data_IF_962784467289
#
_entry.id   IF_962784467289
#
_cell.length_a   1.000
_cell.length_b   1.000
_cell.length_c   1.000
_cell.angle_alpha   90.00
_cell.angle_beta   90.00
_cell.angle_gamma   90.00
#
_symmetry.space_group_name_H-M   'P 1'
#
loop_
_entity.id
_entity.type
_entity.pdbx_description
1 polymer ?
#
# COMPACT_ATOMS: atom_id res chain seq x y z
N UNK A 1 0.95 -6.36 -5.22
CA UNK A 1 0.44 -4.94 -5.36
C UNK A 1 1.78 -4.21 -6.55
N UNK A 2 2.81 -4.36 -5.83
CA UNK A 2 3.60 -2.96 -7.07
C UNK A 2 3.99 -3.80 -8.28
N UNK A 3 3.52 -4.78 -8.70
CA UNK A 3 3.86 -4.95 -10.19
C UNK A 3 2.36 -4.52 -10.95
N UNK A 4 1.15 -4.63 -10.19
CA UNK A 4 0.22 -4.07 -10.88
C UNK A 4 0.33 -2.23 -11.24
N UNK A 5 0.47 -1.34 -10.22
CA UNK A 5 1.19 -0.53 -9.96
C UNK A 5 1.89 0.38 -11.56
N UNK A 6 2.86 -0.65 -11.67
CA UNK A 6 4.03 -0.07 -12.09
C UNK A 6 3.78 0.49 -13.07
N UNK A 7 3.14 -0.25 -14.44
CA UNK A 7 2.02 0.32 -15.55
C UNK A 7 1.69 1.87 -15.36
N UNK A 8 1.08 1.98 -14.59
CA UNK A 8 0.45 3.29 -13.87
C UNK A 8 2.03 4.57 -13.80
N UNK A 9 2.43 4.09 -13.09
CA UNK A 9 3.64 4.88 -12.55
C UNK A 9 4.43 5.12 -14.21
N UNK A 10 4.45 3.98 -14.89
CA UNK A 10 4.87 4.31 -16.24
C UNK A 10 4.44 5.57 -17.31
N UNK A 11 3.21 5.18 -17.21
CA UNK A 11 2.20 6.27 -18.06
C UNK A 11 1.81 7.45 -17.73
N UNK A 12 1.50 7.80 -16.51
CA UNK A 12 1.05 8.73 -15.41
C UNK A 12 2.20 9.59 -14.34
N UNK A 13 3.62 8.81 -13.94
CA UNK A 13 4.53 9.23 -13.30
C UNK A 13 3.99 8.73 -11.82
N UNK A 14 4.88 9.77 -10.99
CA UNK A 14 4.56 8.99 -9.28
C UNK A 14 3.40 8.71 -8.53
N UNK A 15 2.72 10.59 -9.01
CA UNK A 15 1.28 11.13 -8.67
C UNK A 15 0.30 10.32 -8.98
N UNK A 16 0.44 9.00 -10.08
CA UNK A 16 -0.98 8.69 -9.99
C UNK A 16 -0.48 7.20 -8.76
N UNK A 17 0.31 6.71 -8.82
CA UNK A 17 0.09 5.68 -7.31
C UNK A 17 0.84 6.13 -6.29
N UNK A 18 -0.39 6.32 -5.42
CA UNK A 18 -0.47 7.11 -4.27
C UNK A 18 0.90 6.36 -3.19
N UNK A 19 0.51 5.15 -3.31
CA UNK A 19 1.83 4.30 -2.35
C UNK A 19 3.02 4.00 -2.45
N UNK A 20 3.23 4.85 -3.87
CA UNK A 20 4.57 4.73 -4.37
C UNK A 20 4.99 6.48 -4.69
N UNK A 21 4.19 7.30 -4.33
CA UNK A 21 4.10 8.53 -3.78
C UNK A 21 4.13 9.06 -2.43
N UNK A 22 4.03 8.09 -1.32
CA UNK A 22 4.11 8.27 -0.11
C UNK A 22 5.13 7.74 0.23
N UNK A 23 5.47 6.94 -0.54
CA UNK A 23 6.96 5.93 -0.45
C UNK A 23 8.32 6.94 -0.44
N UNK A 24 8.01 7.52 -1.81
CA UNK A 24 8.79 8.01 -2.33
C UNK A 24 9.28 9.71 -1.23
N UNK A 25 8.23 10.03 -0.73
CA UNK A 25 7.62 11.61 0.47
C UNK A 25 8.30 10.72 1.56
N UNK A 26 8.32 10.08 1.86
CA UNK A 26 8.73 9.26 3.18
C UNK A 26 10.27 9.30 3.36
N UNK A 27 10.86 8.87 2.44
CA UNK A 27 12.52 8.81 2.23
C UNK A 27 12.97 10.02 1.67
N UNK A 28 12.33 10.58 1.21
CA UNK A 28 12.75 12.49 0.84
C UNK A 28 12.82 12.79 2.01
N UNK A 29 11.65 13.12 3.04
CA UNK A 29 11.61 13.55 4.54
C UNK A 29 12.94 13.29 5.61
N UNK A 30 12.68 11.79 5.48
CA UNK A 30 13.95 10.96 6.16
C UNK A 30 15.48 11.42 5.79
N UNK A 31 15.88 11.75 4.52
CA UNK A 31 17.36 11.52 3.83
C UNK A 31 17.35 12.79 3.49
N UNK A 32 16.32 14.03 3.86
CA UNK A 32 16.21 15.33 3.95
C UNK A 32 16.87 16.03 2.09
N UNK A 33 16.13 15.19 1.29
CA UNK A 33 16.67 15.58 -0.24
C UNK A 33 14.97 16.27 -0.59
N UNK A 34 14.92 17.05 -1.58
CA UNK A 34 14.01 17.51 -2.51
C UNK A 34 13.36 15.86 -3.25
N UNK A 35 12.07 16.30 -3.53
CA UNK A 35 11.20 15.03 -4.41
C UNK A 35 11.65 15.53 -5.75
N UNK A 36 11.93 14.52 -6.77
CA UNK A 36 12.40 14.42 -8.12
C UNK A 36 11.10 14.21 -8.84
N UNK A 37 10.01 14.13 -8.43
CA UNK A 37 8.79 13.71 -8.99
C UNK A 37 9.08 12.07 -9.96
N UNK A 38 9.98 11.32 -8.89
CA UNK A 38 10.10 9.81 -9.70
C UNK A 38 10.31 9.17 -8.34
N UNK A 39 10.39 7.53 -8.59
CA UNK A 39 10.62 6.72 -7.08
C UNK A 39 12.34 6.55 -7.53
N UNK A 40 12.63 6.49 -6.25
CA UNK A 40 14.19 6.15 -6.10
C UNK A 40 14.25 4.55 -5.46
N UNK A 41 15.13 3.58 -5.33
CA UNK A 41 15.45 2.75 -5.28
C UNK A 41 14.93 2.24 -3.42
N UNK A 42 15.27 3.72 -2.93
CA UNK A 42 15.09 3.59 -1.46
C UNK A 42 13.43 3.79 -1.18
N UNK A 43 12.87 4.46 -1.84
CA UNK A 43 11.20 4.37 -1.71
C UNK A 43 10.54 3.41 -2.36
N UNK A 44 11.02 2.62 -3.31
CA UNK A 44 10.74 0.92 -3.83
C UNK A 44 10.76 -0.01 -2.46
N UNK A 45 11.86 0.19 -1.66
CA UNK A 45 12.67 -0.46 -0.45
C UNK A 45 11.16 -0.02 0.63
N UNK A 46 10.82 1.26 0.48
CA UNK A 46 10.13 1.83 1.36
C UNK A 46 8.44 0.79 1.46
N UNK A 47 8.36 1.16 0.17
CA UNK A 47 6.91 0.90 -0.25
C UNK A 47 6.86 -0.79 0.07
N UNK A 48 7.80 -1.80 -0.37
CA UNK A 48 7.54 -3.28 0.51
C UNK A 48 7.93 -3.59 1.93
N UNK A 49 8.53 -2.33 2.04
CA UNK A 49 8.39 -3.00 3.97
C UNK A 49 7.62 -2.10 4.42
N UNK A 50 6.67 -1.07 4.59
CA UNK A 50 5.64 -0.58 4.44
C UNK A 50 4.52 -1.54 4.19
N UNK A 51 4.30 -2.27 2.86
CA UNK A 51 3.36 -3.64 2.77
C UNK A 51 3.68 -4.54 3.33
N UNK A 52 4.45 -4.98 3.87
CA UNK A 52 4.70 -5.89 4.87
C UNK A 52 4.66 -5.56 6.28
N UNK A 53 5.32 -4.45 6.87
CA UNK A 53 4.75 -4.53 7.30
C UNK A 53 3.22 -4.46 8.50
N UNK A 54 2.34 -3.66 7.22
CA UNK A 54 1.27 -3.50 6.87
C UNK A 54 0.56 -4.79 7.72
N UNK A 55 1.24 -5.81 7.12
CA UNK A 55 0.69 -7.74 7.22
C UNK A 55 0.76 -8.07 8.95
N UNK A 56 1.28 -7.39 9.34
CA UNK A 56 1.46 -7.77 10.92
C UNK A 56 0.33 -7.64 12.20
N UNK A 57 -0.83 -6.70 11.86
CA UNK A 57 -2.36 -5.91 12.45
C UNK A 57 -2.71 -7.40 11.60
N UNK A 58 -2.78 -8.10 10.34
CA UNK A 58 -3.93 -8.89 10.21
C UNK A 58 -3.29 -10.18 11.14
N UNK A 59 -1.91 -10.71 10.65
CA UNK A 59 -1.18 -11.96 11.70
C UNK A 59 -1.92 -11.74 12.96
N UNK A 60 -2.18 -11.16 14.07
CA UNK A 60 -2.19 -10.52 15.28
C UNK A 60 -3.13 -10.89 15.01
N UNK A 61 -4.24 -10.25 14.37
CA UNK A 61 -5.96 -10.97 14.53
C UNK A 61 -6.75 -12.18 14.28
N UNK A 62 -5.89 -12.79 13.46
CA UNK A 62 -6.81 -13.66 12.79
C UNK A 62 -5.64 -14.89 14.01
N UNK A 63 -4.66 -15.02 14.92
CA UNK A 63 -4.19 -15.33 15.63
C UNK A 63 -4.96 -15.21 17.05
N UNK A 64 -4.80 -14.41 17.45
CA UNK A 64 -5.49 -14.22 18.67
C UNK A 64 -6.93 -13.83 18.92
N UNK A 65 -8.02 -13.52 18.02
CA UNK A 65 -9.30 -14.14 17.95
C UNK A 65 -9.51 -15.73 17.43
N UNK A 66 -8.60 -16.51 16.75
CA UNK A 66 -9.14 -17.82 16.21
C UNK A 66 -9.77 -17.38 15.05
N UNK A 67 -9.59 -15.93 14.50
CA UNK A 67 -10.56 -16.70 13.29
C UNK A 67 -10.32 -16.75 12.39
N UNK A 68 -11.34 -17.98 11.51
CA UNK A 68 -10.61 -18.45 10.26
C UNK A 68 -10.33 -17.87 8.83
N UNK A 69 -9.40 -17.59 8.86
CA UNK A 69 -8.93 -16.71 7.82
C UNK A 69 -9.22 -17.10 6.17
N UNK A 70 -9.65 -16.10 5.84
CA UNK A 70 -10.52 -16.39 4.43
C UNK A 70 -10.07 -15.30 3.68
N UNK A 71 -10.44 -15.07 1.85
CA UNK A 71 -10.18 -14.37 0.92
C UNK A 71 -10.91 -12.85 0.98
N UNK A 72 -12.12 -13.67 1.71
CA UNK A 72 -12.58 -11.64 2.11
C UNK A 72 -12.65 -10.96 3.66
N UNK A 73 -11.99 -11.58 4.41
CA UNK A 73 -11.26 -10.92 5.30
C UNK A 73 -10.22 -10.12 5.28
N UNK A 74 -9.39 -10.83 3.87
CA UNK A 74 -8.11 -10.06 3.24
C UNK A 74 -8.58 -8.96 2.93
N UNK A 75 -9.50 -9.07 2.20
CA UNK A 75 -9.79 -7.98 1.51
C UNK A 75 -10.59 -6.77 2.06
N UNK A 76 -11.45 -7.21 2.61
CA UNK A 76 -11.64 -6.47 4.24
C UNK A 76 -10.81 -5.74 4.79
N UNK A 77 -9.99 -5.95 5.45
CA UNK A 77 -8.51 -5.60 6.19
C UNK A 77 -7.85 -4.39 5.30
N UNK A 78 -7.67 -5.30 4.08
CA UNK A 78 -6.95 -4.54 3.28
C UNK A 78 -7.79 -3.39 2.56
N UNK A 79 -9.34 -3.03 2.19
CA UNK A 79 -10.34 -1.92 2.23
C UNK A 79 -10.09 -0.79 3.61
N UNK A 80 -9.76 -1.13 4.97
CA UNK A 80 -9.89 -0.50 6.11
C UNK A 80 -8.50 0.28 6.37
N UNK A 81 -7.07 -0.69 5.88
CA UNK A 81 -5.86 -0.06 5.33
C UNK A 81 -6.05 0.80 4.11
N UNK A 82 -7.06 0.78 3.25
CA UNK A 82 -6.45 1.67 2.35
C UNK A 82 -7.32 2.75 2.57
N UNK A 83 -8.41 2.74 3.46
CA UNK A 83 -9.46 3.82 3.91
C UNK A 83 -8.07 4.70 4.77
N UNK A 84 -7.36 4.29 5.81
CA UNK A 84 -6.58 4.93 6.48
C UNK A 84 -5.73 4.98 6.08
N UNK A 85 -5.12 4.95 5.17
CA UNK A 85 -3.57 4.97 4.21
C UNK A 85 -3.87 6.19 3.27
N UNK A 86 -5.07 6.16 2.78
CA UNK A 86 -5.46 7.03 1.45
C UNK A 86 -5.84 8.36 2.31
N UNK A 87 -7.08 8.46 3.26
CA UNK A 87 -7.53 9.80 3.71
C UNK A 87 -6.32 10.49 4.56
N UNK A 88 -6.06 9.76 5.85
CA UNK A 88 -5.43 10.80 6.85
C UNK A 88 -3.84 10.85 6.09
N UNK A 89 -3.19 9.71 5.98
CA UNK A 89 -1.43 9.52 5.85
C UNK A 89 -1.34 10.11 4.91
N UNK A 90 -2.29 9.88 3.72
CA UNK A 90 -1.55 10.23 2.32
C UNK A 90 -0.90 12.27 2.36
N UNK A 91 -2.15 12.73 2.52
CA UNK A 91 -1.97 14.11 3.04
C UNK A 91 -0.94 14.40 4.06
N UNK A 92 -0.86 13.60 5.16
CA UNK A 92 0.53 13.76 5.84
C UNK A 92 1.67 13.84 5.52
N UNK A 93 1.49 12.73 4.39
CA UNK A 93 2.94 12.33 4.05
C UNK A 93 3.33 13.26 2.95
N UNK A 94 2.43 13.28 2.45
CA UNK A 94 2.84 13.95 1.02
C UNK A 94 2.25 15.97 0.54
N UNK A 95 1.76 16.04 1.78
CA UNK A 95 0.81 17.40 1.36
C UNK A 95 0.34 17.59 0.89
N UNK A 96 -0.15 17.00 -0.88
CA UNK A 96 -1.34 16.44 -1.35
C UNK A 96 -2.58 16.20 -1.33
N UNK A 97 -3.61 16.89 -1.26
CA UNK A 97 -4.60 16.59 -1.26
C UNK A 97 -5.39 15.22 -2.52
N UNK A 98 -6.25 14.12 -2.33
CA UNK A 98 -6.67 13.37 -3.06
C UNK A 98 -7.51 14.28 -4.30
N UNK A 99 -8.31 14.68 -4.00
CA UNK A 99 -8.80 15.34 -4.64
C UNK A 99 -8.33 16.73 -5.80
N UNK A 100 -7.07 17.08 -5.43
CA UNK A 100 -6.58 17.78 -6.20
C UNK A 100 -5.15 17.03 -7.21
N UNK A 101 -5.69 16.06 -7.19
CA UNK A 101 -4.40 15.01 -7.78
C UNK A 101 -4.94 15.53 -9.71
N UNK A 102 -3.67 15.73 -10.13
CA UNK A 102 -3.57 16.39 -11.79
C UNK A 102 -4.55 15.22 -12.55
N UNK A 103 -4.56 13.42 -11.96
CA UNK A 103 -5.49 12.37 -12.93
C UNK A 103 -6.91 12.21 -12.09
N UNK A 104 -7.10 13.23 -11.36
CA UNK A 104 -8.32 12.78 -10.97
C UNK A 104 -9.30 11.93 -9.92
N UNK A 105 -9.81 11.09 -10.06
CA UNK A 105 -10.33 10.02 -9.26
C UNK A 105 -9.05 8.74 -9.77
N UNK A 106 -8.50 8.52 -10.66
CA UNK A 106 -8.02 7.62 -11.23
C UNK A 106 -7.01 6.87 -10.49
N UNK A 107 -6.60 7.69 -9.42
CA UNK A 107 -4.77 7.18 -9.23
C UNK A 107 -6.08 6.62 -7.91
N UNK A 108 -7.36 6.58 -7.26
CA UNK A 108 -7.65 6.23 -6.32
C UNK A 108 -8.20 4.67 -6.86
N UNK A 109 -8.62 4.50 -8.24
CA UNK A 109 -9.18 3.89 -8.36
C UNK A 109 -7.78 2.47 -8.61
N UNK A 110 -6.36 3.05 -8.94
CA UNK A 110 -5.32 2.31 -8.72
C UNK A 110 -5.35 1.82 -8.08
N UNK A 111 -4.93 2.79 -6.74
CA UNK A 111 -5.29 2.29 -5.22
C UNK A 111 -5.73 1.63 -4.60
N UNK A 112 -7.57 1.47 -5.02
CA UNK A 112 -8.25 0.40 -4.49
C UNK A 112 -8.18 -0.97 -5.03
N UNK A 113 -7.88 -0.50 -5.95
CA UNK A 113 -7.59 -2.67 -6.66
C UNK A 113 -6.45 -3.08 -6.20
N UNK A 114 -5.61 -2.47 -6.34
CA UNK A 114 -4.10 -2.66 -5.41
C UNK A 114 -4.54 -3.60 -4.33
N UNK A 115 -5.12 -2.86 -3.49
CA UNK A 115 -5.65 -3.10 -2.00
C UNK A 115 -6.39 -4.37 -2.26
N UNK A 116 -7.24 -4.60 -3.19
CA UNK A 116 -7.78 -5.85 -3.47
C UNK A 116 -7.03 -7.13 -3.38
N UNK A 117 -5.96 -6.58 -4.67
CA UNK A 117 -4.51 -7.58 -4.77
C UNK A 117 -3.85 -7.80 -3.36
N UNK A 118 -3.78 -6.83 -2.82
CA UNK A 118 -3.33 -6.89 -1.93
C UNK A 118 -3.62 -7.66 -0.37
N UNK A 119 -5.18 -7.79 -0.53
CA UNK A 119 -5.80 -8.88 0.63
C UNK A 119 -5.90 -10.43 0.06
N UNK A 120 -5.90 -10.65 -1.07
CA UNK A 120 -6.06 -11.61 -1.82
C UNK A 120 -4.19 -12.55 -1.18
N UNK A 121 -3.65 -11.71 -1.74
CA UNK A 121 -1.86 -12.15 -1.40
C UNK A 121 -1.56 -12.06 -0.10
N UNK A 122 -2.26 -11.61 0.92
CA UNK A 122 -1.97 -11.47 2.10
C UNK A 122 -2.58 -12.80 2.76
N UNK A 123 -4.10 -13.46 2.65
CA UNK A 123 -5.01 -14.36 2.23
C UNK A 123 -3.92 -15.54 2.12
N UNK A 124 -3.13 -15.55 0.96
CA UNK A 124 -2.49 -16.49 0.44
C UNK A 124 -1.09 -17.07 1.03
N UNK A 125 -0.69 -15.80 1.23
CA UNK A 125 0.85 -15.85 2.28
C UNK A 125 0.52 -16.49 3.66
N UNK A 126 -0.60 -15.91 4.36
CA UNK A 126 -0.95 -16.37 5.66
C UNK A 126 -1.08 -17.79 5.57
N UNK A 127 -1.93 -18.69 4.79
CA UNK A 127 -2.28 -20.14 4.86
C UNK A 127 -1.05 -20.76 4.06
N UNK A 128 -0.18 -20.27 3.40
CA UNK A 128 1.33 -20.57 3.43
C UNK A 128 2.22 -20.43 4.43
N UNK A 129 2.37 -19.73 4.67
CA UNK A 129 3.19 -19.25 6.12
C UNK A 129 2.51 -20.30 7.53
N UNK A 130 1.40 -20.27 7.78
CA UNK A 130 0.53 -21.06 8.55
C UNK A 130 0.69 -22.44 8.71
N UNK A 131 0.95 -22.92 7.25
CA UNK A 131 0.93 -24.18 7.09
C UNK A 131 2.88 -24.44 6.91
N UNK A 132 3.70 -23.84 7.71
CA UNK A 132 4.93 -23.62 7.88
C UNK A 132 5.62 -23.72 9.16
N UNK A 133 4.39 -23.04 9.95
CA UNK A 133 4.63 -23.32 11.24
C UNK A 133 4.20 -23.82 12.58
N UNK A 134 2.92 -25.75 11.90
CA UNK A 134 2.69 -26.52 12.02
C UNK A 134 3.16 -27.65 12.00
#
# INVERSE_FOLDING_TARGET
>A
MSIFEFPFYKIWGIKSVYELHESEMIVCKLMKRKFQNNISRMGILTHLLNGSLLSVPFVIFINLTNTNPSIIIGILYSVVIWLVTLLPVHKLITGESISENPYGYQPALVSIIGHFIYGIMLYYSYMTLGGLLN
#
